data_IF_072451990612
#
_entry.id   IF_072451990612
#
_cell.length_a   1.000
_cell.length_b   1.000
_cell.length_c   1.000
_cell.angle_alpha   90.00
_cell.angle_beta   90.00
_cell.angle_gamma   90.00
#
_symmetry.space_group_name_H-M   'P 1'
#
loop_
_entity.id
_entity.type
_entity.pdbx_description
1 polymer ?
#
# COMPACT_ATOMS: atom_id res chain seq x y z
N UNK A 1 4.61 16.96 -8.34
CA UNK A 1 5.79 16.18 -7.63
C UNK A 1 4.83 15.73 -6.63
N UNK A 2 3.95 14.83 -6.46
CA UNK A 2 3.53 14.66 -5.77
C UNK A 2 2.46 13.02 -5.18
N UNK A 3 1.67 12.75 -6.46
CA UNK A 3 0.70 11.81 -6.96
C UNK A 3 0.96 10.87 -7.70
N UNK A 4 2.10 10.75 -8.84
CA UNK A 4 2.11 10.40 -9.61
C UNK A 4 3.65 9.05 -9.10
N UNK A 5 4.30 9.78 -8.17
CA UNK A 5 5.39 8.67 -7.48
C UNK A 5 5.13 7.70 -6.89
N UNK A 6 3.45 7.87 -6.11
CA UNK A 6 3.15 6.58 -5.19
C UNK A 6 3.57 5.17 -5.76
N UNK A 7 2.98 4.90 -6.86
CA UNK A 7 3.36 3.42 -7.41
C UNK A 7 5.31 3.22 -7.70
N UNK A 8 5.55 3.74 -8.64
CA UNK A 8 7.10 3.65 -8.56
C UNK A 8 7.75 3.56 -7.55
N UNK A 9 7.37 4.65 -6.46
CA UNK A 9 8.21 4.61 -4.97
C UNK A 9 7.90 2.92 -4.38
N UNK A 10 6.38 2.66 -4.26
CA UNK A 10 5.93 1.66 -3.86
C UNK A 10 6.67 0.43 -4.54
N UNK A 11 6.77 0.29 -5.38
CA UNK A 11 7.53 -0.93 -6.62
C UNK A 11 9.06 -0.61 -6.18
N UNK A 12 9.69 0.39 -6.00
CA UNK A 12 11.07 0.70 -5.29
C UNK A 12 11.04 -0.41 -4.10
N UNK A 13 10.29 0.38 -3.14
CA UNK A 13 10.38 0.10 -2.00
C UNK A 13 10.30 -1.82 -1.20
N UNK A 14 9.11 -2.56 -1.99
CA UNK A 14 9.25 -3.68 -2.31
C UNK A 14 10.78 -4.68 -2.82
N UNK A 15 11.09 -4.38 -3.97
CA UNK A 15 12.28 -4.28 -4.07
C UNK A 15 13.26 -4.24 -3.56
N UNK A 16 13.64 -3.48 -2.20
CA UNK A 16 14.66 -2.90 -1.63
C UNK A 16 15.23 -4.66 -0.54
N UNK A 17 14.46 -5.17 -0.51
CA UNK A 17 14.94 -6.40 -0.08
C UNK A 17 15.39 -7.47 -1.20
N UNK A 18 16.64 -7.87 -1.89
CA UNK A 18 16.53 -8.69 -3.17
C UNK A 18 16.14 -10.37 -2.70
N UNK A 19 15.91 -10.86 -1.55
CA UNK A 19 15.46 -12.45 -0.78
C UNK A 19 13.73 -12.05 -1.05
N UNK A 20 13.37 -11.18 -1.13
CA UNK A 20 11.81 -11.19 -0.98
C UNK A 20 11.08 -9.97 -1.67
N UNK A 21 11.87 -10.09 -3.13
CA UNK A 21 11.56 -8.88 -3.93
C UNK A 21 10.39 -9.31 -4.60
N UNK A 22 10.25 -10.52 -5.17
CA UNK A 22 9.41 -10.83 -6.16
C UNK A 22 8.03 -11.34 -5.23
N UNK A 23 7.69 -11.96 -3.90
CA UNK A 23 6.75 -11.66 -2.95
C UNK A 23 6.27 -10.03 -2.73
N UNK A 24 7.09 -9.08 -2.52
CA UNK A 24 6.48 -8.24 -1.93
C UNK A 24 5.85 -7.40 -3.34
N UNK A 25 6.84 -7.23 -4.16
CA UNK A 25 6.19 -6.95 -5.69
C UNK A 25 4.55 -7.67 -5.92
N UNK A 26 4.53 -8.74 -5.73
CA UNK A 26 3.21 -9.34 -6.23
C UNK A 26 2.16 -9.18 -5.01
N UNK A 27 2.20 -8.87 -4.11
CA UNK A 27 1.59 -8.34 -2.92
C UNK A 27 1.19 -7.00 -3.39
N UNK A 28 2.04 -5.80 -3.69
CA UNK A 28 1.66 -4.59 -4.20
C UNK A 28 0.90 -4.59 -5.07
N UNK A 29 1.25 -5.93 -6.07
CA UNK A 29 0.28 -5.01 -7.19
C UNK A 29 -1.06 -6.08 -7.32
N UNK A 30 -1.02 -7.03 -6.48
CA UNK A 30 -2.49 -7.65 -5.76
C UNK A 30 -3.32 -6.27 -4.91
N UNK A 31 -2.78 -5.73 -4.58
CA UNK A 31 -3.14 -4.64 -3.26
C UNK A 31 -3.59 -3.55 -4.54
N UNK A 32 -2.85 -3.07 -4.94
CA UNK A 32 -3.16 -2.38 -6.38
C UNK A 32 -4.46 -2.72 -7.43
N UNK A 33 -4.04 -3.73 -7.48
CA UNK A 33 -5.57 -4.33 -8.25
C UNK A 33 -7.05 -4.62 -7.61
N UNK A 34 -6.85 -5.07 -6.05
CA UNK A 34 -8.14 -4.32 -5.44
C UNK A 34 -8.37 -3.45 -5.14
N UNK A 35 -7.83 -2.19 -4.69
CA UNK A 35 -8.02 -0.93 -4.48
C UNK A 35 -8.45 -0.07 -5.81
N UNK A 36 -8.19 -0.87 -6.39
CA UNK A 36 -8.53 -0.51 -8.21
C UNK A 36 -9.84 -0.52 -8.89
N UNK A 37 -10.12 -2.02 -8.03
CA UNK A 37 -11.15 -2.68 -8.28
C UNK A 37 -12.26 -2.11 -7.50
N UNK A 38 -12.33 -2.02 -6.24
CA UNK A 38 -13.11 -1.31 -5.00
C UNK A 38 -13.33 0.39 -4.82
N UNK A 39 -12.29 0.71 -5.06
CA UNK A 39 -11.83 2.41 -5.31
C UNK A 39 -13.03 2.46 -6.12
N UNK A 40 -12.74 2.58 -7.22
CA UNK A 40 -14.09 3.51 -8.11
C UNK A 40 -15.60 3.34 -7.91
N UNK A 41 -16.10 1.57 -7.51
CA UNK A 41 -17.35 1.26 -7.18
C UNK A 41 -17.77 2.44 -5.77
N UNK A 42 -16.78 2.22 -4.51
CA UNK A 42 -16.60 2.64 -3.32
C UNK A 42 -17.36 3.92 -3.29
N UNK A 43 -16.35 4.94 -4.12
CA UNK A 43 -16.52 5.96 -4.51
C UNK A 43 -17.57 6.80 -5.08
N UNK A 44 -18.16 6.11 -5.97
CA UNK A 44 -19.63 6.36 -7.18
C UNK A 44 -20.21 5.91 -6.03
N UNK A 45 -20.59 5.20 -5.08
CA UNK A 45 -21.82 4.81 -4.45
C UNK A 45 -22.09 6.22 -3.12
N UNK A 46 -20.45 6.66 -2.65
CA UNK A 46 -20.57 7.55 -2.22
C UNK A 46 -21.14 8.59 -2.26
N UNK A 47 -20.93 8.92 -3.73
CA UNK A 47 -20.95 10.15 -4.74
C UNK A 47 -22.59 10.67 -4.43
N UNK A 48 -23.23 8.60 -4.82
CA UNK A 48 -24.50 9.05 -5.18
C UNK A 48 -24.99 9.48 -3.58
N UNK A 49 -24.76 9.13 -2.78
CA UNK A 49 -25.22 8.95 -1.23
C UNK A 49 -25.48 10.27 -0.42
N UNK A 50 -24.51 10.81 -0.61
CA UNK A 50 -23.74 11.83 -0.07
C UNK A 50 -23.35 13.32 -1.17
N UNK A 51 -23.01 12.95 -2.43
CA UNK A 51 -23.37 14.16 -3.35
C UNK A 51 -21.69 14.43 -3.37
N UNK A 52 -21.56 14.94 -4.59
CA UNK A 52 -20.06 15.23 -5.03
C UNK A 52 -18.92 15.77 -4.58
N UNK A 53 -19.73 16.91 -3.50
CA UNK A 53 -18.87 17.60 -2.76
C UNK A 53 -18.30 16.94 -1.27
N UNK A 54 -18.85 16.36 -0.60
CA UNK A 54 -18.82 15.74 0.18
C UNK A 54 -17.90 13.80 0.19
N UNK A 55 -17.67 13.11 -1.29
CA UNK A 55 -17.21 12.26 -1.84
C UNK A 55 -15.73 12.92 -1.96
N UNK A 56 -15.26 14.27 -2.51
CA UNK A 56 -13.95 14.94 -2.54
C UNK A 56 -13.18 14.88 -0.84
N UNK A 57 -14.42 14.98 -0.19
CA UNK A 57 -13.96 15.23 1.45
C UNK A 57 -13.30 14.02 2.26
N UNK A 58 -14.09 12.46 1.53
CA UNK A 58 -13.88 11.48 1.77
C UNK A 58 -12.30 10.98 1.42
N UNK A 59 -12.18 11.02 0.22
CA UNK A 59 -11.66 10.75 -0.42
C UNK A 59 -10.04 11.50 -0.10
N UNK A 60 -10.21 13.28 0.18
CA UNK A 60 -8.97 13.48 1.13
C UNK A 60 -8.53 13.08 2.26
N UNK A 61 -9.71 12.63 3.27
CA UNK A 61 -9.48 11.97 4.15
C UNK A 61 -9.25 10.68 4.40
N UNK A 62 -9.13 9.76 3.29
CA UNK A 62 -9.11 8.57 2.99
C UNK A 62 -7.19 8.64 2.57
N UNK A 63 -6.98 9.47 2.19
CA UNK A 63 -5.30 9.96 1.27
C UNK A 63 -4.35 10.49 2.64
N UNK A 64 -5.70 11.43 3.60
CA UNK A 64 -4.83 11.69 4.55
C UNK A 64 -4.50 10.74 5.41
N UNK A 65 -5.29 9.85 6.08
CA UNK A 65 -4.85 8.64 6.38
C UNK A 65 -4.43 7.38 6.06
N UNK A 66 -4.00 7.45 4.90
CA UNK A 66 -3.20 6.42 4.23
C UNK A 66 -1.80 7.23 4.59
N UNK A 67 -1.45 8.37 4.48
CA UNK A 67 -0.33 9.02 4.42
C UNK A 67 0.56 9.04 6.08
N UNK A 68 -0.89 9.06 6.82
CA UNK A 68 -0.51 8.96 8.34
C UNK A 68 -0.34 7.94 8.84
N UNK A 69 -0.48 6.86 8.14
CA UNK A 69 -0.53 5.39 8.49
C UNK A 69 0.95 4.79 8.21
N UNK A 70 1.05 5.37 6.79
CA UNK A 70 2.75 4.95 6.11
C UNK A 70 3.55 5.14 7.12
N UNK A 71 3.47 6.27 8.15
CA UNK A 71 4.44 6.61 8.67
C UNK A 71 4.66 5.45 10.19
N UNK A 72 3.48 4.69 10.27
CA UNK A 72 3.57 3.69 11.71
C UNK A 72 3.68 2.46 10.98
N UNK A 73 4.28 2.56 9.59
CA UNK A 73 4.78 0.69 9.24
C UNK A 73 6.13 0.81 9.39
N UNK A 74 6.45 0.65 10.46
CA UNK A 74 8.31 0.11 10.22
C UNK A 74 8.29 -1.21 10.58
N UNK A 75 9.40 -1.38 9.31
CA UNK A 75 10.06 -2.59 8.85
C UNK A 75 10.21 -3.33 10.09
N UNK A 76 9.66 -4.77 10.56
CA UNK A 76 10.25 -5.28 10.96
C UNK A 76 11.78 -5.88 10.72
N UNK A 77 12.86 -5.87 11.06
CA UNK A 77 13.88 -6.58 10.37
C UNK A 77 13.63 -8.16 10.27
N UNK A 78 13.96 -8.58 9.35
CA UNK A 78 13.97 -10.12 9.67
C UNK A 78 14.96 -10.81 10.22
N UNK A 79 14.95 -10.83 11.37
CA UNK A 79 16.35 -10.80 11.60
C UNK A 79 15.97 -12.50 12.40
N UNK A 80 15.33 -13.30 12.31
CA UNK A 80 15.05 -14.75 13.00
C UNK A 80 14.85 -15.96 11.91
N UNK A 81 15.64 -15.90 11.08
CA UNK A 81 15.87 -17.13 10.06
C UNK A 81 17.37 -17.68 9.74
N UNK A 82 18.31 -16.81 10.37
CA UNK A 82 19.42 -17.43 10.76
C UNK A 82 19.91 -17.60 11.81
N UNK A 83 18.96 -18.45 12.50
CA UNK A 83 19.94 -19.16 14.23
C UNK A 83 19.23 -20.99 13.84
N UNK A 84 20.37 -21.78 13.19
CA UNK A 84 20.95 -22.59 13.35
C UNK A 84 20.11 -23.72 13.55
N UNK A 85 20.50 -25.09 13.20
CA UNK A 85 21.91 -25.57 13.41
C UNK A 85 22.73 -26.14 12.32
N UNK A 86 24.21 -25.66 12.40
CA UNK A 86 25.19 -26.36 11.81
C UNK A 86 24.85 -28.07 12.97
N UNK A 87 24.40 -28.91 12.08
CA UNK A 87 24.37 -30.32 12.44
C UNK A 87 25.92 -30.91 11.85
N UNK A 88 27.07 -31.07 12.64
CA UNK A 88 28.17 -31.84 12.32
C UNK A 88 27.90 -33.07 11.35
#
# INVERSE_FOLDING_TARGET
MGASLGFPVALSAAGDDPRHAARRASFVATAGYAAFLVGPPALGFLGESVGIRNAMIVILVAVLSTVLAAGSVRHRPATQQEHLPLAD
#
